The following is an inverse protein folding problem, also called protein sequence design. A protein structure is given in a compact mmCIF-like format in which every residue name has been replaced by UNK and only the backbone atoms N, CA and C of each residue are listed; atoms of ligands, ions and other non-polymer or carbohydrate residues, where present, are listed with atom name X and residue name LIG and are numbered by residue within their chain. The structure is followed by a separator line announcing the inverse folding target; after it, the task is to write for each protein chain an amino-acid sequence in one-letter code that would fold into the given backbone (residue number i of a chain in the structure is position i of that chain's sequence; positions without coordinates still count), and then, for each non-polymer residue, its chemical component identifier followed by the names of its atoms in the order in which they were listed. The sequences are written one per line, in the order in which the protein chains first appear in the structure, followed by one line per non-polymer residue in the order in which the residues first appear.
data_IF_094775946184
#
_entry.id   IF_094775946184
#
_cell.length_a   1.000
_cell.length_b   1.000
_cell.length_c   1.000
_cell.angle_alpha   90.00
_cell.angle_beta   90.00
_cell.angle_gamma   90.00
#
_symmetry.space_group_name_H-M   'P 1'
#
loop_
_entity.id
_entity.type
_entity.pdbx_description
1 polymer ?
#
# COMPACT_ATOMS: atom_id res chain seq x y z
N UNK A 1 -0.34 -4.83 7.03
CA UNK A 1 -1.20 -5.38 6.75
C UNK A 1 -3.04 -4.82 6.68
N UNK A 2 -2.54 -4.06 5.90
CA UNK A 2 -3.53 -3.07 5.07
C UNK A 2 -3.90 -3.89 3.73
N UNK A 3 -2.71 -3.61 3.18
CA UNK A 3 -2.48 -4.62 1.87
C UNK A 3 -2.87 -5.69 2.12
N UNK A 4 -2.95 -6.88 2.79
CA UNK A 4 -3.16 -8.33 2.83
C UNK A 4 -4.54 -8.10 2.62
N UNK A 5 -5.39 -7.28 3.43
CA UNK A 5 -6.87 -6.70 4.24
C UNK A 5 -7.27 -6.70 2.46
N UNK A 6 -6.72 -5.65 2.10
CA UNK A 6 -7.62 -5.48 1.19
C UNK A 6 -7.36 -6.95 -0.16
N UNK A 7 -6.09 -7.14 -0.10
CA UNK A 7 -6.26 -8.74 -0.96
C UNK A 7 -7.39 -9.67 -0.59
N UNK A 8 -7.45 -9.54 0.38
CA UNK A 8 -8.93 -10.60 0.67
C UNK A 8 -9.80 -9.53 0.02
N UNK A 9 -10.41 -8.79 0.30
CA UNK A 9 -11.56 -8.10 -0.24
C UNK A 9 -12.04 -8.20 -1.56
N UNK A 10 -10.46 -7.91 -2.12
CA UNK A 10 -10.31 -8.29 -3.79
C UNK A 10 -11.07 -9.39 -4.36
N UNK A 11 -10.62 -10.90 -3.23
CA UNK A 11 -11.14 -12.06 -3.82
C UNK A 11 -12.46 -12.24 -3.64
N UNK A 12 -12.78 -11.73 -2.44
CA UNK A 12 -14.31 -11.41 -1.94
C UNK A 12 -15.15 -10.92 -2.74
N UNK A 13 -14.71 -9.71 -3.59
CA UNK A 13 -15.22 -9.22 -4.61
C UNK A 13 -15.62 -9.92 -5.30
N UNK A 14 -14.31 -10.62 -6.44
CA UNK A 14 -14.80 -11.54 -7.27
C UNK A 14 -15.63 -12.94 -6.90
N UNK A 15 -15.78 -13.28 -5.95
CA UNK A 15 -16.71 -14.62 -5.64
C UNK A 15 -17.95 -14.00 -5.12
N UNK A 16 -18.29 -13.23 -5.08
CA UNK A 16 -19.54 -12.40 -5.06
C UNK A 16 -20.44 -13.00 -5.88
N UNK A 17 -21.54 -13.89 -5.53
CA UNK A 17 -22.39 -13.94 -6.48
C UNK A 17 -23.85 -13.19 -6.88
N UNK A 18 -23.36 -11.41 -6.08
CA UNK A 18 -24.15 -10.48 -6.40
C UNK A 18 -25.59 -10.30 -6.17
N UNK A 19 -26.35 -11.64 -5.20
CA UNK A 19 -27.43 -11.10 -5.18
C UNK A 19 -27.56 -10.36 -3.99
N UNK A 20 -26.79 -10.11 -2.85
CA UNK A 20 -27.37 -9.38 -1.91
C UNK A 20 -26.80 -8.07 -2.30
N UNK A 21 -27.53 -6.98 -2.03
CA UNK A 21 -26.66 -5.47 -1.93
C UNK A 21 -26.33 -5.41 -1.22
N UNK A 22 -26.14 -5.73 -0.14
CA UNK A 22 -24.96 -5.57 1.28
C UNK A 22 -23.79 -6.35 1.08
N UNK A 23 -23.62 -7.71 0.26
CA UNK A 23 -22.79 -8.15 -0.08
C UNK A 23 -22.02 -7.26 -1.37
N UNK A 24 -22.75 -6.93 -2.32
CA UNK A 24 -22.31 -6.71 -3.72
C UNK A 24 -21.90 -5.25 -3.37
N UNK A 25 -21.93 -4.33 -2.94
CA UNK A 25 -22.08 -3.15 -3.03
C UNK A 25 -20.44 -2.83 -1.40
N UNK A 26 -21.37 -3.42 -0.46
CA UNK A 26 -20.59 -3.40 0.56
C UNK A 26 -19.08 -3.65 0.62
N UNK A 27 -19.28 -5.12 0.49
CA UNK A 27 -17.76 -5.58 0.10
C UNK A 27 -16.70 -4.60 -1.51
N UNK A 28 -17.56 -3.94 -2.09
CA UNK A 28 -16.66 -2.99 -3.30
C UNK A 28 -16.52 -1.86 -2.52
N UNK A 29 -17.73 -1.30 -1.71
CA UNK A 29 -16.94 -0.01 -0.72
C UNK A 29 -16.07 -0.42 0.27
N UNK A 30 -15.96 -1.38 1.14
CA UNK A 30 -14.55 -1.52 1.70
C UNK A 30 -13.31 -2.03 0.79
N UNK A 31 -13.25 -2.53 -0.17
CA UNK A 31 -12.17 -2.15 -1.29
C UNK A 31 -11.73 -0.55 -1.27
N UNK A 32 -12.51 -0.52 -1.81
CA UNK A 32 -12.49 1.02 -2.60
C UNK A 32 -11.63 1.89 -1.50
N UNK A 33 -12.08 1.87 -0.17
CA UNK A 33 -11.53 1.97 1.09
C UNK A 33 -10.16 1.72 1.19
N UNK A 34 -9.72 0.12 1.10
CA UNK A 34 -8.66 0.17 1.41
C UNK A 34 -7.39 0.34 0.15
N UNK A 35 -8.18 0.45 -0.60
CA UNK A 35 -7.05 0.59 -1.65
C UNK A 35 -6.86 2.28 -2.02
N UNK A 36 -8.05 3.34 -0.98
CA UNK A 36 -7.38 4.46 -0.65
C UNK A 36 -6.24 4.74 0.23
N UNK A 37 -6.50 4.23 1.46
CA UNK A 37 -5.68 4.25 2.38
C UNK A 37 -4.31 3.39 2.00
N UNK A 38 -4.15 2.24 0.59
CA UNK A 38 -3.09 1.80 0.85
C UNK A 38 -2.43 3.11 -0.46
N UNK A 39 -3.06 3.89 -0.97
CA UNK A 39 -2.38 4.82 -1.81
C UNK A 39 -1.90 5.90 -1.37
N UNK A 40 -2.80 6.21 -0.07
CA UNK A 40 -2.07 7.17 0.77
C UNK A 40 -2.84 8.35 0.97
N UNK A 41 -3.74 8.10 0.88
CA UNK A 41 -4.97 9.07 0.39
C UNK A 41 -6.30 8.99 1.46
N UNK A 42 -5.94 8.12 2.34
CA UNK A 42 -7.34 7.62 3.40
C UNK A 42 -7.37 8.72 4.48
N UNK A 43 -8.24 8.64 5.25
CA UNK A 43 -8.41 9.38 6.13
C UNK A 43 -8.83 8.42 7.54
N UNK A 44 -8.69 9.18 8.85
CA UNK A 44 -9.40 8.33 9.59
C UNK A 44 -11.17 8.15 9.95
N UNK A 45 -11.30 9.13 9.39
CA UNK A 45 -12.74 8.67 9.34
C UNK A 45 -12.79 7.18 7.93
N UNK A 46 -12.36 7.26 7.71
CA UNK A 46 -12.24 5.80 6.22
C UNK A 46 -11.91 4.71 7.52
N UNK A 47 -11.32 4.57 8.38
CA UNK A 47 -10.75 3.41 8.65
C UNK A 47 -12.73 3.16 10.01
N UNK A 48 -12.91 4.06 10.55
CA UNK A 48 -14.17 4.07 11.13
C UNK A 48 -15.49 3.24 10.12
N UNK A 49 -14.85 4.23 9.17
CA UNK A 49 -16.34 3.32 8.44
C UNK A 49 -15.97 2.13 7.66
N UNK A 50 -14.82 1.98 7.13
CA UNK A 50 -14.96 0.23 7.63
C UNK A 50 -15.60 -0.73 8.33
N UNK A 51 -15.34 -0.55 10.21
CA UNK A 51 -15.98 -1.08 11.48
C UNK A 51 -17.31 -1.07 10.44
N UNK A 52 -18.24 0.26 10.33
CA UNK A 52 -19.61 0.21 10.20
C UNK A 52 -19.82 -0.66 8.80
N UNK A 53 -19.29 -0.65 8.18
CA UNK A 53 -19.94 -1.45 6.77
C UNK A 53 -19.45 -3.15 6.85
N UNK A 54 -18.59 -3.09 7.64
CA UNK A 54 -18.33 -4.66 7.68
C UNK A 54 -19.35 -4.95 9.11
N UNK A 55 -20.22 -4.51 9.84
CA UNK A 55 -21.27 -4.56 10.36
C UNK A 55 -22.43 -4.72 9.69
N UNK A 56 -22.58 -3.94 8.59
CA UNK A 56 -24.09 -3.90 8.06
C UNK A 56 -24.15 -5.15 7.20
N UNK A 57 -22.54 -5.33 6.16
CA UNK A 57 -22.38 -6.71 5.56
C UNK A 57 -22.98 -7.74 6.00
N UNK A 58 -21.97 -8.17 7.48
CA UNK A 58 -22.75 -9.03 8.56
C UNK A 58 -24.09 -9.40 8.77
N UNK A 59 -24.80 -8.43 9.12
CA UNK A 59 -26.38 -8.45 9.01
C UNK A 59 -27.33 -8.63 8.16
N UNK A 60 -26.73 -7.89 6.71
CA UNK A 60 -27.65 -7.91 5.61
C UNK A 60 -27.22 -8.66 4.93
N UNK A 61 -26.31 -9.23 4.65
CA UNK A 61 -25.94 -10.61 3.84
C UNK A 61 -26.62 -11.82 4.01
N UNK A 62 -27.37 -12.76 3.36
CA UNK A 62 -28.30 -14.36 3.41
C UNK A 62 -26.86 -15.22 3.13
N UNK A 63 -26.07 -15.06 2.99
CA UNK A 63 -25.59 -16.38 3.00
C UNK A 63 -24.05 -16.20 3.57
N UNK A 64 -23.47 -17.36 4.29
CA UNK A 64 -22.21 -17.38 5.09
C UNK A 64 -20.84 -16.72 4.35
N UNK A 65 -20.51 -16.29 3.26
CA UNK A 65 -19.88 -15.89 2.17
C UNK A 65 -20.42 -14.54 2.44
N UNK A 66 -21.12 -13.85 2.20
CA UNK A 66 -21.38 -12.32 2.65
C UNK A 66 -21.30 -11.85 3.88
N UNK A 67 -21.73 -13.00 5.11
CA UNK A 67 -21.84 -12.34 6.59
C UNK A 67 -20.28 -12.53 7.57
N UNK A 68 -19.37 -13.50 6.32
CA UNK A 68 -17.97 -13.67 7.10
C UNK A 68 -16.93 -12.64 6.00
N UNK A 69 -17.49 -12.17 4.84
CA UNK A 69 -16.79 -11.07 3.88
C UNK A 69 -16.10 -10.34 4.47
N UNK A 70 -16.18 -9.41 5.75
CA UNK A 70 -15.58 -8.50 6.47
C UNK A 70 -14.74 -8.90 7.52
N UNK A 71 -14.87 -10.27 7.75
CA UNK A 71 -13.58 -10.67 8.78
C UNK A 71 -11.97 -10.65 8.74
N UNK A 72 -11.54 -10.59 7.53
CA UNK A 72 -10.13 -10.18 7.31
C UNK A 72 -10.23 -8.88 7.53
N UNK A 73 -11.16 -8.08 7.12
CA UNK A 73 -10.81 -6.69 7.11
C UNK A 73 -10.81 -6.33 8.93
N UNK A 74 -11.63 -6.52 9.87
CA UNK A 74 -11.88 -7.17 11.36
C UNK A 74 -11.13 -7.40 12.08
N UNK A 75 -10.39 -8.19 11.74
CA UNK A 75 -9.33 -8.80 12.28
C UNK A 75 -8.30 -7.97 12.40
N UNK A 76 -7.51 -7.68 11.02
CA UNK A 76 -6.76 -6.92 10.64
C UNK A 76 -6.64 -5.38 11.71
N UNK A 77 -7.94 -4.92 11.58
CA UNK A 77 -8.19 -3.76 12.65
C UNK A 77 -7.44 -3.99 13.55
N UNK A 78 -8.59 -5.10 14.55
CA UNK A 78 -8.50 -5.49 15.88
C UNK A 78 -7.23 -5.66 16.02
N UNK A 79 -5.74 -6.16 15.36
CA UNK A 79 -4.70 -6.63 15.69
C UNK A 79 -3.16 -5.92 15.23
N UNK A 80 -4.09 -4.90 14.20
CA UNK A 80 -2.93 -3.66 13.40
C UNK A 80 -3.42 -2.92 13.57
N UNK A 81 -4.49 -1.95 14.25
CA UNK A 81 -4.72 -0.52 14.21
C UNK A 81 -3.63 0.48 14.30
N UNK A 82 -2.44 0.20 14.05
CA UNK A 82 -1.51 1.36 14.49
C UNK A 82 -1.13 1.27 12.97
N UNK A 83 -1.04 0.21 12.61
CA UNK A 83 -0.62 0.07 10.59
C UNK A 83 -1.56 0.66 9.80
N UNK A 84 -2.80 0.77 9.75
CA UNK A 84 -3.54 1.52 9.38
C UNK A 84 -3.88 3.09 9.84
N UNK A 85 -3.66 2.95 11.24
CA UNK A 85 -3.26 4.28 11.79
C UNK A 85 -2.06 5.64 10.86
N UNK A 86 -0.68 4.73 10.78
CA UNK A 86 0.34 4.95 10.44
C UNK A 86 0.26 5.17 8.59
N UNK A 87 -0.48 4.47 7.97
CA UNK A 87 -0.76 4.13 6.35
C UNK A 87 -1.90 5.66 6.54
N UNK A 88 -2.73 6.10 7.26
CA UNK A 88 -3.42 7.24 7.01
C UNK A 88 -2.47 8.19 7.52
N UNK A 89 -2.65 9.06 8.51
CA UNK A 89 -1.57 10.09 9.35
C UNK A 89 -0.10 10.13 8.74
N UNK A 90 0.51 9.06 8.74
CA UNK A 90 2.26 9.40 8.98
C UNK A 90 2.40 8.69 7.09
N UNK A 91 1.56 8.34 6.53
CA UNK A 91 1.75 8.05 4.78
C UNK A 91 3.19 7.42 4.99
N UNK A 92 2.83 6.19 5.69
CA UNK A 92 4.24 5.33 5.74
C UNK A 92 3.65 3.89 5.82
N UNK A 93 4.51 2.79 5.16
CA UNK A 93 4.18 1.29 5.20
C UNK A 93 5.37 0.83 5.75
N UNK A 94 5.21 0.25 7.09
CA UNK A 94 6.53 -0.36 7.62
C UNK A 94 6.61 -1.89 6.33
N UNK A 95 5.54 -2.52 5.94
CA UNK A 95 5.97 -3.63 4.95
C UNK A 95 6.82 -3.13 3.78
N UNK A 96 6.43 -2.04 3.78
CA UNK A 96 7.15 -1.37 2.12
C UNK A 96 6.48 -2.19 0.93
N UNK A 97 5.38 -2.48 1.49
CA UNK A 97 4.40 -2.91 -0.01
C UNK A 97 3.61 -2.20 -0.95
N UNK A 98 2.74 -0.83 0.00
CA UNK A 98 2.07 -0.02 -0.67
C UNK A 98 3.00 0.95 -1.52
N UNK A 99 2.73 0.63 -2.77
CA UNK A 99 4.12 1.47 -3.86
C UNK A 99 3.74 3.15 -3.19
N UNK A 100 2.95 3.82 -3.24
CA UNK A 100 2.51 5.11 -2.95
C UNK A 100 2.93 5.66 -1.61
N UNK A 101 3.25 4.60 -0.68
CA UNK A 101 4.18 5.24 0.44
C UNK A 101 5.00 4.35 0.86
N UNK A 102 6.23 3.99 -0.24
CA UNK A 102 7.15 3.72 0.27
C UNK A 102 8.26 4.67 -1.05
N UNK A 103 9.17 5.15 -0.66
CA UNK A 103 10.51 5.71 -1.15
C UNK A 103 11.62 4.56 -0.99
N UNK A 104 12.45 5.22 -2.47
CA UNK A 104 13.53 4.62 -2.65
C UNK A 104 14.76 5.81 -2.41
N UNK A 105 15.50 6.11 -1.14
CA UNK A 105 16.32 6.89 -0.89
C UNK A 105 18.03 6.62 -0.96
N UNK A 106 19.04 7.60 -1.48
CA UNK A 106 20.20 6.94 -1.32
C UNK A 106 21.13 7.29 -0.66
N UNK A 107 21.58 6.24 0.01
CA UNK A 107 22.44 7.01 1.81
C UNK A 107 23.97 7.39 0.72
N UNK A 108 23.87 8.84 0.88
CA UNK A 108 25.33 9.33 0.93
C UNK A 108 26.46 8.55 1.45
N UNK A 109 26.77 8.20 2.78
CA UNK A 109 28.09 7.73 2.95
C UNK A 109 27.94 6.15 2.00
N UNK A 110 27.10 5.10 1.97
CA UNK A 110 27.58 3.89 1.10
C UNK A 110 27.71 4.17 -0.32
N UNK A 111 27.27 5.55 -0.83
CA UNK A 111 27.00 6.00 -2.83
C UNK A 111 28.62 6.18 -2.91
N UNK A 112 29.18 5.73 -4.03
CA UNK A 112 30.29 5.71 -4.35
C UNK A 112 30.70 6.72 -5.50
N UNK A 113 29.07 7.35 -6.23
CA UNK A 113 29.05 8.26 -7.03
C UNK A 113 29.05 6.92 -8.71
N UNK A 114 29.21 5.90 -8.53
CA UNK A 114 29.32 4.79 -9.89
C UNK A 114 28.19 5.51 -11.34
N UNK A 115 27.43 6.01 -11.17
CA UNK A 115 26.53 5.76 -11.97
C UNK A 115 25.85 5.30 -12.77
N UNK A 116 25.77 4.12 -12.30
CA UNK A 116 24.59 2.59 -12.50
C UNK A 116 23.50 2.95 -12.35
N UNK A 117 22.62 3.41 -11.14
CA UNK A 117 21.97 3.60 -10.63
C UNK A 117 20.83 4.50 -11.90
N UNK A 118 21.56 5.31 -12.19
CA UNK A 118 21.03 6.59 -13.03
C UNK A 118 20.84 6.54 -14.41
N UNK A 119 21.72 5.08 -15.09
CA UNK A 119 21.77 4.66 -15.93
C UNK A 119 20.69 4.10 -16.26
N UNK A 120 20.25 2.64 -15.64
CA UNK A 120 19.10 2.11 -15.57
C UNK A 120 17.61 2.37 -15.46
N UNK A 121 17.95 3.60 -14.35
CA UNK A 121 16.82 4.16 -14.37
C UNK A 121 15.76 5.02 -15.84
N UNK A 122 14.84 4.09 -15.90
CA UNK A 122 13.79 4.35 -17.25
C UNK A 122 13.46 5.69 -16.92
N UNK A 123 13.20 6.13 -16.41
CA UNK A 123 12.60 7.70 -15.71
C UNK A 123 13.49 8.99 -15.69
N UNK A 124 14.38 8.78 -15.73
CA UNK A 124 15.44 9.84 -15.35
C UNK A 124 15.73 10.27 -13.90
N UNK A 125 15.00 9.42 -12.97
CA UNK A 125 14.50 10.10 -12.03
C UNK A 125 15.98 10.07 -10.93
N UNK A 126 16.94 10.01 -10.94
CA UNK A 126 17.79 9.67 -10.32
C UNK A 126 19.29 11.01 -11.07
N UNK A 127 19.38 11.80 -9.90
CA UNK A 127 20.53 13.11 -10.44
C UNK A 127 21.54 13.49 -9.60
N UNK A 128 23.04 13.82 -10.00
CA UNK A 128 23.88 13.86 -9.43
C UNK A 128 25.52 13.54 -10.22
N UNK A 129 26.39 13.96 -9.72
CA UNK A 129 27.50 13.84 -10.36
C UNK A 129 28.54 12.62 -10.14
N UNK A 130 29.28 11.92 -11.17
CA UNK A 130 30.19 10.83 -11.14
C UNK A 130 30.99 11.57 -9.88
N UNK A 131 31.71 10.13 -9.00
CA UNK A 131 32.35 10.16 -7.71
C UNK A 131 31.37 11.27 -6.78
N UNK A 132 30.21 11.72 -6.79
CA UNK A 132 29.58 12.14 -5.94
C UNK A 132 28.22 11.82 -5.47
N UNK A 133 27.86 11.72 -4.36
CA UNK A 133 26.82 11.11 -3.89
C UNK A 133 25.36 11.08 -4.94
N UNK A 134 24.28 10.49 -5.44
CA UNK A 134 23.22 10.57 -6.32
C UNK A 134 21.99 10.91 -5.97
N UNK A 135 21.36 11.32 -5.96
CA UNK A 135 19.73 11.50 -4.91
C UNK A 135 18.51 11.30 -6.07
N UNK A 136 17.14 10.67 -5.24
CA UNK A 136 16.66 10.14 -6.48
C UNK A 136 15.39 11.39 -6.12
N UNK A 137 14.94 11.99 -7.47
CA UNK A 137 13.33 12.91 -7.35
C UNK A 137 12.31 12.10 -7.17
N UNK A 138 11.86 12.06 -6.09
CA UNK A 138 10.77 11.46 -5.45
C UNK A 138 9.29 11.51 -6.37
N UNK A 139 9.27 12.95 -7.09
CA UNK A 139 8.54 12.86 -8.36
C UNK A 139 8.48 12.70 -9.35
N UNK A 140 9.52 12.19 -9.93
CA UNK A 140 9.66 11.22 -10.84
C UNK A 140 10.12 10.20 -10.96
N UNK A 141 9.88 9.49 -9.72
CA UNK A 141 10.16 8.16 -9.29
C UNK A 141 8.72 7.07 -9.38
N UNK A 142 8.89 6.16 -10.32
CA UNK A 142 7.81 5.38 -10.74
C UNK A 142 8.36 4.12 -9.48
N UNK A 143 8.98 4.13 -8.72
CA UNK A 143 9.26 3.25 -7.53
C UNK A 143 9.19 2.09 -7.94
N UNK A 144 10.13 0.87 -8.93
CA UNK A 144 10.39 0.38 -10.08
C UNK A 144 11.10 -0.59 -8.92
N UNK A 145 11.98 -0.01 -8.51
CA UNK A 145 12.74 -1.10 -7.66
C UNK A 145 14.38 -0.89 -8.46
N UNK A 146 14.38 -1.11 -9.78
CA UNK A 146 15.22 -1.13 -10.44
C UNK A 146 16.93 -0.50 -9.99
N UNK A 147 16.88 0.65 -9.37
CA UNK A 147 18.06 1.44 -8.95
C UNK A 147 18.98 0.29 -7.64
N UNK A 148 17.71 -0.09 -6.76
CA UNK A 148 17.86 -0.83 -5.40
C UNK A 148 18.97 -2.46 -6.36
N UNK A 149 18.04 -2.93 -7.36
CA UNK A 149 18.57 -4.50 -7.56
C UNK A 149 19.95 -4.14 -8.30
N UNK A 150 20.25 -2.46 -9.04
CA UNK A 150 21.68 -2.62 -9.69
C UNK A 150 22.71 -2.14 -8.63
N UNK A 151 22.16 -1.39 -7.49
CA UNK A 151 23.07 -1.00 -6.63
C UNK A 151 24.44 -1.99 -5.67
N UNK A 152 25.46 -2.47 -6.63
CA UNK A 152 26.72 -2.85 -5.88
C UNK A 152 27.21 -2.90 -4.26
N UNK A 153 26.52 -1.69 -4.26
CA UNK A 153 27.51 -0.87 -3.06
C UNK A 153 25.79 -1.36 -1.69
N UNK A 154 24.99 -1.47 -2.26
CA UNK A 154 24.13 -1.56 -1.04
C UNK A 154 23.63 -0.30 -0.74
N UNK A 155 23.58 1.11 -1.72
CA UNK A 155 23.65 2.28 -0.85
C UNK A 155 21.94 2.76 -1.00
N UNK A 156 21.03 2.13 -1.82
CA UNK A 156 19.86 2.25 -2.16
C UNK A 156 18.95 1.46 -0.90
N UNK A 157 18.39 2.55 0.28
CA UNK A 157 17.40 2.06 1.14
C UNK A 157 15.86 2.36 0.58
N UNK A 158 15.05 1.45 1.02
CA UNK A 158 13.90 1.56 0.86
C UNK A 158 12.85 1.53 2.11
N UNK A 159 12.30 2.87 2.14
CA UNK A 159 11.79 3.46 3.22
C UNK A 159 10.17 3.98 2.55
#
# INVERSE_FOLDING_TARGET
MVDVAKFYMEFICDESCGKCSHCRIGTKRMLEILEKICEGKGTIEDIDQLEILASTIHVGALCALGQTAANPVLSTLRSFREEYIEHVRDKKCHAHVCKNLMMYVINPEKCKGCSACARHCPVEAIVGVVKSPYAIDQNKCIKCGMCQSTCRFGAIDKI
#
